data_IF_974375309494
#
_entry.id   IF_974375309494
#
_cell.length_a   1.000
_cell.length_b   1.000
_cell.length_c   1.000
_cell.angle_alpha   90.00
_cell.angle_beta   90.00
_cell.angle_gamma   90.00
#
_symmetry.space_group_name_H-M   'P 1'
#
loop_
_entity.id
_entity.type
_entity.pdbx_description
1 polymer ?
#
# COMPACT_ATOMS: atom_id res chain seq x y z
N UNK A 1 10.06 13.11 -29.57
CA UNK A 1 10.22 12.13 -29.26
C UNK A 1 11.29 12.29 -27.78
N UNK A 2 10.85 12.09 -26.36
CA UNK A 2 11.66 12.16 -25.26
C UNK A 2 12.06 10.81 -24.70
N UNK A 3 12.48 10.02 -24.59
CA UNK A 3 13.09 8.73 -24.41
C UNK A 3 14.26 8.82 -22.83
N UNK A 4 13.46 8.41 -21.90
CA UNK A 4 14.16 8.81 -20.26
C UNK A 4 13.53 7.12 -20.03
N UNK A 5 14.76 7.05 -18.51
CA UNK A 5 14.83 5.77 -17.83
C UNK A 5 13.86 6.26 -16.48
N UNK A 6 13.42 5.39 -16.20
CA UNK A 6 12.74 5.79 -14.35
C UNK A 6 13.68 6.47 -13.47
N UNK A 7 14.93 6.50 -13.90
CA UNK A 7 15.48 7.67 -13.06
C UNK A 7 15.49 8.94 -13.95
N UNK A 8 14.29 9.63 -13.87
CA UNK A 8 14.37 10.87 -13.71
C UNK A 8 13.72 11.62 -12.56
N UNK A 9 14.38 11.71 -11.75
CA UNK A 9 13.64 11.95 -10.50
C UNK A 9 13.41 13.75 -10.38
N UNK A 10 12.89 14.07 -11.77
CA UNK A 10 12.80 15.73 -11.87
C UNK A 10 12.29 16.08 -13.02
N UNK A 11 11.23 16.11 -13.09
CA UNK A 11 10.38 17.91 -13.26
C UNK A 11 10.31 17.93 -15.01
N UNK A 12 10.58 16.91 -15.99
CA UNK A 12 10.36 17.19 -17.16
C UNK A 12 8.70 17.25 -17.56
N UNK A 13 8.00 18.18 -17.52
CA UNK A 13 6.93 18.41 -17.96
C UNK A 13 7.23 19.01 -20.08
N UNK A 14 6.35 18.03 -20.33
CA UNK A 14 6.17 17.96 -21.70
C UNK A 14 4.99 18.45 -21.89
N UNK A 15 4.51 19.61 -22.16
CA UNK A 15 2.80 20.12 -22.17
C UNK A 15 2.14 19.80 -23.78
N UNK A 16 3.04 19.67 -24.79
CA UNK A 16 2.86 19.20 -26.27
C UNK A 16 2.82 17.90 -26.66
N UNK A 17 3.24 16.82 -25.17
CA UNK A 17 3.51 15.04 -25.86
C UNK A 17 1.71 15.14 -25.39
N UNK A 18 1.13 14.08 -26.74
CA UNK A 18 0.39 13.45 -26.65
C UNK A 18 0.40 11.76 -26.05
N UNK A 19 1.62 11.15 -26.09
CA UNK A 19 1.69 9.74 -26.09
C UNK A 19 2.42 9.32 -24.76
N UNK A 20 2.75 8.60 -24.01
CA UNK A 20 3.18 8.44 -22.87
C UNK A 20 3.80 6.58 -23.45
N UNK A 21 4.88 6.49 -23.11
CA UNK A 21 5.21 5.31 -23.23
C UNK A 21 5.89 4.80 -22.08
N UNK A 22 5.30 3.69 -21.48
CA UNK A 22 5.94 3.11 -19.92
C UNK A 22 6.02 1.85 -20.16
N UNK A 23 7.50 1.37 -19.85
CA UNK A 23 8.46 0.37 -20.20
C UNK A 23 8.43 -0.54 -18.75
N UNK A 24 8.16 -1.45 -19.01
CA UNK A 24 8.33 -2.49 -17.47
C UNK A 24 7.61 -1.43 -16.30
N UNK A 25 5.86 -1.50 -16.23
CA UNK A 25 5.44 -0.73 -15.46
C UNK A 25 4.80 -1.48 -14.09
N UNK A 26 5.07 -2.83 -14.37
CA UNK A 26 5.03 -3.84 -13.34
C UNK A 26 6.21 -3.43 -11.76
N UNK A 27 7.01 -2.70 -12.72
CA UNK A 27 8.57 -2.49 -11.67
C UNK A 27 7.93 -1.06 -10.67
N UNK A 28 7.21 -0.53 -11.07
CA UNK A 28 6.57 1.01 -10.63
C UNK A 28 5.30 0.91 -9.65
N UNK A 29 5.57 1.40 -8.43
CA UNK A 29 3.85 2.05 -7.88
C UNK A 29 3.16 2.37 -8.73
N UNK A 30 1.72 2.26 -7.94
CA UNK A 30 0.31 2.78 -8.73
C UNK A 30 0.47 4.20 -8.60
N UNK A 31 0.90 4.56 -7.56
CA UNK A 31 1.21 6.33 -7.88
C UNK A 31 2.24 6.70 -8.27
N UNK A 32 3.41 6.48 -8.89
CA UNK A 32 4.06 6.53 -9.73
C UNK A 32 3.97 6.34 -11.02
N UNK A 33 3.25 5.52 -11.25
CA UNK A 33 2.60 5.80 -12.81
C UNK A 33 1.10 6.33 -13.19
N UNK A 34 0.98 6.77 -11.87
CA UNK A 34 -0.16 7.81 -11.93
C UNK A 34 0.20 9.49 -12.37
N UNK A 35 1.36 9.38 -11.40
CA UNK A 35 2.13 11.00 -11.42
C UNK A 35 2.75 10.71 -13.17
N UNK A 36 3.01 9.56 -13.51
CA UNK A 36 4.06 9.27 -15.20
C UNK A 36 2.72 9.48 -16.14
N UNK A 37 1.47 9.13 -16.07
CA UNK A 37 0.96 9.52 -17.29
C UNK A 37 -0.17 11.01 -16.95
N UNK A 38 0.10 11.64 -15.43
CA UNK A 38 -0.50 12.75 -15.83
C UNK A 38 0.80 13.99 -16.29
N UNK A 39 1.65 13.36 -16.39
CA UNK A 39 2.89 14.27 -17.68
C UNK A 39 2.29 14.59 -18.82
N UNK A 40 1.32 13.69 -19.24
CA UNK A 40 0.65 14.05 -20.50
C UNK A 40 -0.63 14.52 -20.81
N UNK A 41 -1.41 14.90 -21.92
CA UNK A 41 -2.68 15.41 -21.53
C UNK A 41 -3.25 16.35 -20.87
N UNK A 42 -2.35 17.28 -20.57
CA UNK A 42 -3.02 19.08 -20.23
C UNK A 42 -3.49 19.23 -21.54
N UNK A 43 -3.26 19.14 -22.70
CA UNK A 43 -3.53 19.91 -23.53
C UNK A 43 -5.14 19.89 -24.35
N UNK A 44 -5.81 20.37 -25.05
CA UNK A 44 -6.79 20.09 -25.70
C UNK A 44 -7.06 18.77 -26.64
N UNK A 45 -5.86 18.07 -26.55
CA UNK A 45 -5.48 17.07 -27.77
C UNK A 45 -5.86 16.09 -27.03
N UNK A 46 -6.65 15.16 -27.68
CA UNK A 46 -6.44 13.43 -27.00
C UNK A 46 -5.16 12.39 -27.21
N UNK A 47 -4.92 12.68 -25.30
CA UNK A 47 -4.03 11.64 -25.24
C UNK A 47 -3.87 10.12 -25.04
N UNK A 48 -2.37 8.86 -25.38
CA UNK A 48 -2.99 8.33 -25.05
C UNK A 48 -1.63 7.82 -23.69
N UNK A 49 -1.61 6.96 -23.14
CA UNK A 49 -0.61 6.31 -22.13
C UNK A 49 -0.79 4.76 -22.54
N UNK A 50 0.74 4.37 -23.06
CA UNK A 50 0.54 2.90 -23.30
C UNK A 50 1.41 2.37 -22.67
N UNK A 51 0.96 0.85 -21.88
CA UNK A 51 2.13 0.25 -20.94
C UNK A 51 2.59 -0.62 -21.57
N UNK A 52 4.26 -1.18 -21.47
CA UNK A 52 4.44 -2.06 -22.03
C UNK A 52 5.03 -3.23 -21.18
N UNK A 53 4.27 -3.61 -20.48
CA UNK A 53 4.61 -5.09 -19.70
C UNK A 53 5.23 -6.37 -20.11
N UNK A 54 6.20 -7.01 -19.76
CA UNK A 54 6.90 -8.10 -19.85
C UNK A 54 5.62 -9.25 -19.79
N UNK A 55 6.18 -10.24 -20.74
CA UNK A 55 5.68 -11.07 -20.54
C UNK A 55 4.86 -12.20 -19.33
N UNK A 56 6.28 -12.21 -18.79
CA UNK A 56 5.71 -12.87 -17.35
C UNK A 56 5.15 -12.11 -16.04
N UNK A 57 4.17 -11.42 -16.08
CA UNK A 57 4.18 -10.65 -15.41
C UNK A 57 2.97 -11.15 -13.80
N UNK A 58 2.84 -11.08 -12.58
CA UNK A 58 2.00 -11.48 -11.44
C UNK A 58 0.51 -11.32 -11.18
N UNK A 59 0.17 -11.90 -11.42
CA UNK A 59 -1.65 -11.29 -11.03
C UNK A 59 -1.91 -10.33 -10.63
N UNK A 60 -1.05 -9.90 -9.04
CA UNK A 60 -1.05 -8.81 -8.42
C UNK A 60 -0.55 -7.85 -9.41
N UNK A 61 0.54 -7.63 -10.26
CA UNK A 61 0.97 -6.71 -10.93
C UNK A 61 -0.16 -6.51 -12.24
N UNK A 62 -1.00 -7.73 -12.94
CA UNK A 62 -1.88 -7.78 -13.99
C UNK A 62 -2.77 -6.99 -13.02
N UNK A 63 -3.41 -7.19 -11.80
CA UNK A 63 -4.68 -6.43 -11.54
C UNK A 63 -4.01 -5.13 -11.08
N UNK A 64 -2.97 -4.38 -10.81
CA UNK A 64 -2.92 -3.01 -10.51
C UNK A 64 -2.28 -2.27 -12.18
N UNK A 65 -2.23 -2.99 -12.81
CA UNK A 65 -2.24 -1.72 -14.35
C UNK A 65 -3.56 -2.11 -14.69
N UNK A 66 -4.67 -2.70 -14.63
CA UNK A 66 -5.41 -2.75 -15.04
C UNK A 66 -6.52 -1.61 -14.48
N UNK A 67 -6.29 -1.62 -13.16
CA UNK A 67 -6.83 -0.68 -12.42
C UNK A 67 -6.76 0.93 -12.93
N UNK A 68 -5.34 0.91 -12.94
CA UNK A 68 -4.36 1.86 -13.29
C UNK A 68 -5.18 2.38 -14.86
N UNK A 69 -5.72 1.35 -16.18
CA UNK A 69 -6.45 1.29 -17.25
C UNK A 69 -7.60 1.72 -16.65
N UNK A 70 -8.75 1.49 -16.20
CA UNK A 70 -10.09 1.30 -15.71
C UNK A 70 -10.24 2.85 -15.18
N UNK A 71 -9.74 3.68 -14.21
CA UNK A 71 -9.50 4.74 -13.81
C UNK A 71 -8.89 5.46 -13.71
N UNK A 72 -9.20 7.28 -14.20
CA UNK A 72 -8.03 8.09 -14.38
C UNK A 72 -8.30 8.86 -12.89
N UNK A 73 -9.31 8.60 -11.84
CA UNK A 73 -9.35 9.24 -10.46
C UNK A 73 -8.39 8.76 -9.58
N UNK A 74 -7.54 9.79 -9.06
CA UNK A 74 -5.95 9.62 -7.97
C UNK A 74 -7.26 8.88 -6.71
N UNK A 75 -8.20 9.52 -6.43
CA UNK A 75 -8.36 8.86 -5.18
C UNK A 75 -8.65 7.25 -4.76
N UNK A 76 -9.57 6.43 -6.34
CA UNK A 76 -9.50 5.34 -6.51
C UNK A 76 -8.36 4.80 -6.35
N UNK A 77 -6.98 5.23 -7.04
CA UNK A 77 -5.96 4.97 -7.40
C UNK A 77 -5.17 4.53 -5.72
N UNK A 78 -5.47 5.49 -4.83
CA UNK A 78 -5.11 5.77 -3.75
C UNK A 78 -5.37 4.98 -3.03
N UNK A 79 -6.29 4.55 -3.12
CA UNK A 79 -7.45 3.64 -1.95
C UNK A 79 -7.16 2.30 -2.50
N UNK A 80 -6.43 1.74 -3.88
CA UNK A 80 -6.22 0.44 -4.21
C UNK A 80 -4.81 0.37 -3.63
N UNK A 81 -4.19 1.09 -3.61
CA UNK A 81 -2.77 1.06 -3.60
C UNK A 81 -2.82 1.19 -1.67
N UNK A 82 -3.42 1.53 -1.30
CA UNK A 82 -3.70 1.24 0.11
C UNK A 82 -3.84 -0.22 0.53
N UNK A 83 -5.15 -0.51 -0.24
CA UNK A 83 -5.61 -1.99 0.48
C UNK A 83 -4.26 -2.81 -0.59
N UNK A 84 -3.59 -2.37 -1.66
CA UNK A 84 -2.41 -3.71 -2.17
C UNK A 84 -1.06 -3.75 -1.19
N UNK A 85 -1.09 -2.27 -0.78
CA UNK A 85 0.49 -2.59 0.42
C UNK A 85 -0.31 -3.30 2.06
N UNK A 86 -1.58 -3.52 1.61
CA UNK A 86 -2.53 -3.30 3.44
C UNK A 86 -2.23 -2.27 4.15
N UNK A 87 -2.82 -2.27 5.11
CA UNK A 87 -2.60 -0.73 5.91
C UNK A 87 -0.93 -0.89 6.91
N UNK A 88 -0.30 -0.80 6.05
CA UNK A 88 1.31 -0.83 6.56
C UNK A 88 1.15 0.21 7.14
N UNK A 89 1.56 0.26 8.35
CA UNK A 89 2.45 1.03 9.33
C UNK A 89 2.10 2.88 9.27
N UNK A 90 0.67 2.91 9.35
CA UNK A 90 -0.21 4.63 9.07
C UNK A 90 0.88 5.23 10.48
N UNK A 91 1.02 4.88 11.28
CA UNK A 91 1.85 5.29 12.46
C UNK A 91 3.15 5.44 12.16
N UNK A 92 3.88 4.76 11.45
CA UNK A 92 5.53 4.87 11.27
C UNK A 92 6.20 4.22 12.02
N UNK A 93 5.61 3.76 12.61
CA UNK A 93 6.02 2.91 14.30
C UNK A 93 6.30 1.42 14.28
N UNK A 94 6.85 0.91 13.22
CA UNK A 94 7.03 -0.26 12.67
C UNK A 94 8.41 -0.53 13.00
N UNK A 95 9.10 -0.35 14.39
CA UNK A 95 10.59 -1.10 14.65
C UNK A 95 10.55 -2.13 14.80
N UNK A 96 11.57 -3.48 14.17
CA UNK A 96 11.86 -4.40 14.25
C UNK A 96 11.44 -5.12 15.32
N UNK A 97 10.30 -5.26 16.17
CA UNK A 97 9.89 -5.97 17.18
C UNK A 97 8.42 -5.28 17.66
N UNK A 98 7.88 -4.57 17.04
CA UNK A 98 6.22 -4.90 17.44
C UNK A 98 5.49 -5.86 17.16
N UNK A 99 4.62 -6.53 17.84
CA UNK A 99 3.79 -7.54 17.42
C UNK A 99 2.42 -7.57 16.93
N UNK A 100 2.65 -7.92 15.37
CA UNK A 100 1.99 -8.24 14.43
C UNK A 100 0.75 -8.64 15.12
N UNK A 101 -0.91 -8.04 14.48
CA UNK A 101 -1.97 -8.39 14.81
C UNK A 101 -1.97 -9.83 13.98
N UNK A 102 -2.45 -11.03 14.63
CA UNK A 102 -2.25 -12.17 13.85
C UNK A 102 -3.41 -12.64 13.05
N UNK A 103 -4.32 -12.11 13.59
CA UNK A 103 -5.78 -12.40 13.02
C UNK A 103 -6.87 -11.12 13.55
N UNK A 104 -6.57 -9.93 13.67
CA UNK A 104 -7.16 -8.21 13.79
C UNK A 104 -6.73 -7.73 12.44
N UNK A 105 -7.34 -6.85 11.88
CA UNK A 105 -7.05 -5.99 10.85
C UNK A 105 -8.08 -4.46 11.68
N UNK A 106 -7.07 -3.76 11.70
CA UNK A 106 -7.37 -2.85 12.43
C UNK A 106 -8.40 -1.79 11.88
N UNK A 107 -8.34 -1.70 10.61
CA UNK A 107 -8.88 -1.33 9.47
C UNK A 107 -10.22 -1.63 9.62
N UNK A 108 -10.93 -3.19 8.62
CA UNK A 108 -11.94 -3.52 8.92
C UNK A 108 -12.65 -3.78 10.48
N UNK A 109 -12.11 -3.70 11.69
CA UNK A 109 -12.51 -3.74 12.98
C UNK A 109 -12.53 -2.53 13.81
N UNK A 110 -12.34 -1.41 13.46
CA UNK A 110 -12.03 0.07 13.65
C UNK A 110 -13.33 0.02 14.82
N UNK A 111 -14.37 -0.07 14.21
CA UNK A 111 -15.38 0.39 15.11
C UNK A 111 -15.59 -0.82 16.68
N UNK A 112 -14.67 -2.06 16.85
CA UNK A 112 -14.75 -2.81 17.68
C UNK A 112 -13.76 -2.22 18.85
N UNK A 113 -13.19 -1.04 18.44
CA UNK A 113 -11.57 -0.87 19.16
C UNK A 113 -12.23 -0.51 20.36
N UNK A 114 -13.08 0.38 20.49
CA UNK A 114 -13.43 0.71 21.83
C UNK A 114 -14.08 -0.04 23.15
N UNK A 115 -14.69 -1.49 22.52
CA UNK A 115 -15.32 -2.03 23.27
C UNK A 115 -14.42 -3.14 23.49
N UNK A 116 -13.26 -3.31 22.95
CA UNK A 116 -11.82 -4.11 23.03
C UNK A 116 -11.28 -3.77 24.06
N UNK A 117 -11.36 -2.49 24.15
CA UNK A 117 -9.89 -1.37 25.42
C UNK A 117 -11.02 -1.64 26.77
N UNK A 118 -12.20 -1.45 26.59
CA UNK A 118 -12.78 -1.76 28.22
C UNK A 118 -12.55 -3.34 28.68
N UNK A 119 -13.28 -4.12 27.17
CA UNK A 119 -12.66 -5.97 27.81
C UNK A 119 -11.88 -6.45 27.96
N UNK A 120 -10.67 -5.68 27.40
CA UNK A 120 -9.24 -5.78 27.79
C UNK A 120 -8.57 -5.51 29.15
N UNK A 121 -9.16 -4.29 30.09
CA UNK A 121 -9.04 -3.84 31.05
C UNK A 121 -9.41 -4.79 31.97
N UNK A 122 -10.60 -5.12 32.00
CA UNK A 122 -11.50 -5.96 33.07
C UNK A 122 -10.74 -7.38 32.24
N UNK A 123 -10.29 -8.09 31.63
CA UNK A 123 -9.63 -9.03 31.42
C UNK A 123 -8.28 -9.12 32.44
N UNK A 124 -7.76 -7.94 32.51
CA UNK A 124 -6.50 -7.52 33.02
C UNK A 124 -6.43 -7.60 34.73
N UNK A 125 -7.64 -6.97 34.56
CA UNK A 125 -7.98 -6.83 36.60
C UNK A 125 -8.80 -7.76 36.88
N UNK A 126 -9.49 -8.67 36.46
CA UNK A 126 -10.92 -9.65 37.41
C UNK A 126 -10.14 -10.65 36.59
N UNK A 127 -9.47 -11.38 35.76
CA UNK A 127 -9.59 -12.84 34.78
C UNK A 127 -7.64 -12.86 34.73
N UNK A 128 -7.07 -13.49 35.75
CA UNK A 128 -5.63 -13.34 36.02
C UNK A 128 -5.34 -14.73 34.96
N UNK A 129 -5.80 -15.51 35.09
CA UNK A 129 -6.00 -17.28 34.25
C UNK A 129 -6.30 -16.69 32.92
N UNK A 130 -7.23 -16.27 32.17
CA UNK A 130 -7.42 -15.97 30.91
C UNK A 130 -6.70 -15.23 30.23
N UNK A 131 -5.93 -14.00 31.08
CA UNK A 131 -4.82 -13.13 30.77
C UNK A 131 -3.64 -14.12 30.82
N UNK A 132 -2.99 -14.63 31.55
CA UNK A 132 -1.82 -15.82 31.37
C UNK A 132 -1.92 -16.80 30.17
N UNK A 133 -3.21 -16.96 29.79
CA UNK A 133 -3.34 -18.22 28.63
C UNK A 133 -3.45 -17.41 27.51
N UNK A 134 -3.66 -16.33 27.54
CA UNK A 134 -3.90 -14.85 26.38
C UNK A 134 -1.90 -14.75 25.66
N UNK A 135 -1.73 -14.49 26.96
CA UNK A 135 -0.22 -14.40 26.86
C UNK A 135 0.40 -15.11 26.06
N UNK A 136 0.91 -16.36 27.09
CA UNK A 136 1.07 -17.63 26.25
C UNK A 136 1.16 -18.00 25.37
N UNK A 137 -0.74 -17.62 24.51
CA UNK A 137 -1.07 -18.00 22.96
C UNK A 137 -0.29 -16.79 22.08
N UNK A 138 -0.43 -15.91 22.86
CA UNK A 138 -0.24 -15.27 21.50
C UNK A 138 1.12 -14.25 21.42
N UNK A 139 1.50 -14.16 22.51
CA UNK A 139 2.92 -13.62 23.09
C UNK A 139 3.90 -14.84 22.68
N UNK A 140 3.77 -15.57 23.46
CA UNK A 140 4.79 -16.99 23.91
C UNK A 140 6.07 -16.60 25.12
N UNK A 141 6.53 -17.44 25.08
CA UNK A 141 8.09 -17.13 25.44
C UNK A 141 9.34 -16.45 24.73
N UNK A 142 9.39 -16.13 24.08
CA UNK A 142 10.03 -15.39 23.35
C UNK A 142 11.26 -14.06 23.46
N UNK A 143 12.48 -14.54 23.85
CA UNK A 143 13.46 -13.26 24.70
C UNK A 143 13.86 -13.09 23.09
N UNK A 144 12.88 -12.45 22.08
CA UNK A 144 13.95 -11.34 21.30
C UNK A 144 13.22 -10.36 21.33
N UNK A 145 13.59 -9.23 22.43
CA UNK A 145 13.28 -8.34 23.07
C UNK A 145 15.17 -7.60 23.03
N UNK A 146 14.90 -6.43 21.58
CA UNK A 146 16.09 -5.82 21.88
C UNK A 146 17.31 -5.78 21.88
N UNK A 147 17.93 -6.61 20.96
CA UNK A 147 19.31 -5.82 20.51
C UNK A 147 19.68 -4.91 19.27
N UNK A 148 19.23 -3.56 19.87
CA UNK A 148 19.88 -2.39 19.42
C UNK A 148 20.22 -1.63 20.15
#
# INVERSE_FOLDING_TARGET
>A
LLVATTVIEVGVNVPNANIMVIENPERLGLAQLHQLRGRVGRGARVSFCILLAGDAISQQSRDRLNLLKDTNDGFVLAEADLRLRGPGDVTGTRQTGELSFRVADLGEHADMLDEIAELAEVIRLEHTDIREQLIERWIGHEEHFAHV
#
